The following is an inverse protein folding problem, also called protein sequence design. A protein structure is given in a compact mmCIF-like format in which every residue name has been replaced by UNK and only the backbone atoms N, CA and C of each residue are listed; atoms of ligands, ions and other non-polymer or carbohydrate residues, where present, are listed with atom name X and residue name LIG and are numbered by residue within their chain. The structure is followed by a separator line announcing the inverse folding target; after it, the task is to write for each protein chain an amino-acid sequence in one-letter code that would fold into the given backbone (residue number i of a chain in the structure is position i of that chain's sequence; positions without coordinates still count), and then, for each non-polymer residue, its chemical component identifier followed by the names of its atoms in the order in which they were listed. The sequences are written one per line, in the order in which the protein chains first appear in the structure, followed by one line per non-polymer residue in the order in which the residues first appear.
data_IF_268246794069
#
_entry.id   IF_268246794069
#
_cell.length_a   1.000
_cell.length_b   1.000
_cell.length_c   1.000
_cell.angle_alpha   90.00
_cell.angle_beta   90.00
_cell.angle_gamma   90.00
#
_symmetry.space_group_name_H-M   'P 1'
#
loop_
_entity.id
_entity.type
_entity.pdbx_description
1 polymer ?
#
# COMPACT_ATOMS: atom_id res chain seq x y z
N UNK A 1 -34.85 12.83 -10.37
CA UNK A 1 -33.43 14.34 -10.23
C UNK A 1 -33.03 12.92 -8.95
N UNK A 2 -31.90 12.65 -9.46
CA UNK A 2 -30.90 12.14 -8.66
C UNK A 2 -30.40 12.64 -7.16
N UNK A 3 -30.75 11.95 -5.80
CA UNK A 3 -29.78 12.65 -4.93
C UNK A 3 -28.81 13.09 -5.02
N UNK A 4 -28.28 13.73 -4.81
CA UNK A 4 -26.65 14.37 -4.65
C UNK A 4 -25.74 13.58 -3.63
N UNK A 5 -24.69 12.91 -4.34
CA UNK A 5 -24.21 11.48 -3.53
C UNK A 5 -22.93 12.66 -1.85
N UNK A 6 -24.03 12.38 -0.90
CA UNK A 6 -23.62 12.94 0.21
C UNK A 6 -21.68 12.46 -0.05
N UNK A 7 -21.16 13.08 0.31
CA UNK A 7 -19.85 12.89 0.39
C UNK A 7 -18.99 12.12 1.12
N UNK A 8 -18.47 11.23 0.80
CA UNK A 8 -17.82 10.10 1.88
C UNK A 8 -16.41 10.64 2.17
N UNK A 9 -16.35 10.58 3.47
CA UNK A 9 -15.26 10.96 4.01
C UNK A 9 -14.27 10.13 3.32
N UNK A 10 -13.94 9.39 2.90
CA UNK A 10 -12.82 8.62 2.30
C UNK A 10 -12.66 8.62 0.63
N UNK A 11 -13.08 9.65 -0.26
CA UNK A 11 -12.82 9.40 -1.74
C UNK A 11 -11.97 10.62 -1.90
N UNK A 12 -12.14 11.51 -0.87
CA UNK A 12 -11.30 12.87 -1.29
C UNK A 12 -12.09 14.33 -1.91
N UNK A 13 -13.63 14.18 -2.37
CA UNK A 13 -14.34 15.43 -2.35
C UNK A 13 -14.71 15.71 -1.48
N UNK A 14 -14.92 16.82 -1.42
CA UNK A 14 -15.61 18.47 -0.29
C UNK A 14 -16.69 18.89 -0.75
N UNK A 15 -17.63 18.63 -0.12
CA UNK A 15 -18.93 19.17 -0.47
C UNK A 15 -18.92 20.78 0.22
N UNK A 16 -17.71 22.24 -0.22
CA UNK A 16 -18.12 23.28 0.43
C UNK A 16 -19.30 23.75 1.25
N UNK A 17 -20.56 23.50 0.39
CA UNK A 17 -21.92 24.22 1.25
C UNK A 17 -22.12 22.95 2.37
N UNK A 18 -22.06 22.04 2.23
CA UNK A 18 -21.80 21.36 3.64
C UNK A 18 -20.73 21.98 4.62
N UNK A 19 -19.47 21.87 4.56
CA UNK A 19 -18.43 22.45 5.03
C UNK A 19 -19.03 24.06 5.88
N UNK A 20 -19.46 24.22 4.83
CA UNK A 20 -19.79 26.00 5.46
C UNK A 20 -20.99 25.73 6.62
N UNK A 21 -21.74 25.09 6.29
CA UNK A 21 -23.03 24.61 7.00
C UNK A 21 -22.49 24.45 8.55
N UNK A 22 -21.39 23.01 8.71
CA UNK A 22 -20.77 22.70 9.43
C UNK A 22 -19.91 23.54 10.43
N UNK A 23 -19.39 25.10 9.67
CA UNK A 23 -18.77 25.92 10.25
C UNK A 23 -19.76 26.61 11.57
N UNK A 24 -20.88 26.86 10.72
CA UNK A 24 -22.13 27.70 11.56
C UNK A 24 -22.42 26.91 12.73
N UNK A 25 -22.80 25.54 12.67
CA UNK A 25 -22.67 24.89 13.46
C UNK A 25 -21.90 24.74 14.90
N UNK A 26 -20.62 24.34 14.05
CA UNK A 26 -19.54 24.86 15.03
C UNK A 26 -19.22 26.12 15.63
N UNK A 27 -19.54 27.46 15.02
CA UNK A 27 -19.62 28.48 15.91
C UNK A 27 -20.54 28.81 16.68
N UNK A 28 -21.97 28.23 16.67
CA UNK A 28 -22.87 28.16 17.50
C UNK A 28 -22.01 27.24 18.62
N UNK A 29 -21.33 26.42 19.20
CA UNK A 29 -20.97 25.77 20.38
C UNK A 29 -19.69 26.10 21.05
N UNK A 30 -18.97 26.89 19.57
CA UNK A 30 -17.50 27.69 20.18
C UNK A 30 -18.15 28.86 20.96
N UNK A 31 -19.35 29.77 20.52
CA UNK A 31 -20.12 30.40 21.45
C UNK A 31 -20.54 30.61 22.69
N UNK A 32 -20.75 29.09 22.69
CA UNK A 32 -21.32 28.78 24.26
C UNK A 32 -19.92 28.22 24.80
N UNK A 33 -18.98 28.50 25.00
CA UNK A 33 -17.86 28.61 25.20
C UNK A 33 -17.08 30.02 26.01
N UNK A 34 -17.16 30.84 24.46
CA UNK A 34 -16.34 32.05 24.03
C UNK A 34 -17.20 32.42 23.64
N UNK A 35 -18.40 33.72 24.01
CA UNK A 35 -18.54 34.68 23.40
C UNK A 35 -18.39 35.27 22.18
N UNK A 36 -16.99 35.52 22.44
CA UNK A 36 -16.07 36.41 21.15
C UNK A 36 -15.69 35.18 20.18
N UNK A 37 -16.50 34.61 20.12
CA UNK A 37 -15.83 33.33 19.04
C UNK A 37 -16.48 33.66 17.61
N UNK A 38 -15.52 34.14 16.54
CA UNK A 38 -16.31 34.20 14.88
C UNK A 38 -16.07 33.23 14.20
N UNK A 39 -16.89 33.52 12.64
CA UNK A 39 -16.93 32.43 11.97
C UNK A 39 -15.71 32.24 11.15
N UNK A 40 -15.07 33.06 11.68
CA UNK A 40 -13.31 32.63 10.32
C UNK A 40 -12.77 31.75 11.40
N UNK A 41 -12.58 31.80 13.29
CA UNK A 41 -12.21 30.98 14.08
C UNK A 41 -12.46 29.47 13.37
N UNK A 42 -14.36 28.96 13.33
CA UNK A 42 -14.82 28.11 13.36
C UNK A 42 -14.49 27.73 11.96
N UNK A 43 -14.41 28.11 10.83
CA UNK A 43 -14.09 27.90 9.25
C UNK A 43 -12.60 27.46 9.22
N UNK A 44 -11.50 27.99 10.02
CA UNK A 44 -10.23 27.33 10.21
C UNK A 44 -10.19 26.69 10.91
N UNK A 45 -11.06 26.06 12.20
CA UNK A 45 -10.86 24.60 12.83
C UNK A 45 -11.23 23.72 11.55
N UNK A 46 -12.54 23.80 11.10
CA UNK A 46 -13.13 22.89 10.26
C UNK A 46 -12.04 22.46 8.80
N UNK A 47 -11.34 23.63 8.62
CA UNK A 47 -10.22 23.10 7.38
C UNK A 47 -9.29 22.73 7.86
N UNK A 48 -8.58 23.01 9.43
CA UNK A 48 -7.52 22.23 9.81
C UNK A 48 -7.72 20.64 9.90
N UNK A 49 -9.27 20.28 10.10
CA UNK A 49 -9.34 18.61 10.65
C UNK A 49 -9.84 18.28 9.08
N UNK A 50 -9.70 18.81 8.12
CA UNK A 50 -9.89 18.26 6.52
C UNK A 50 -8.36 18.74 6.16
N UNK A 51 -7.40 18.41 6.64
CA UNK A 51 -6.19 18.94 6.34
C UNK A 51 -5.34 19.80 5.80
N UNK A 52 -6.39 21.45 5.80
CA UNK A 52 -5.89 22.35 5.21
C UNK A 52 -5.17 23.43 6.18
N UNK A 53 -4.60 24.32 5.70
CA UNK A 53 -3.98 25.37 6.83
C UNK A 53 -4.59 26.59 6.97
N UNK A 54 -5.60 26.72 6.27
CA UNK A 54 -6.51 27.39 6.12
C UNK A 54 -8.17 27.56 5.12
N UNK A 55 -9.20 28.21 5.54
CA UNK A 55 -10.33 28.32 4.69
C UNK A 55 -10.28 28.41 3.20
N UNK A 56 -9.35 29.41 2.46
CA UNK A 56 -8.88 29.77 1.51
C UNK A 56 -8.49 28.97 0.85
N UNK A 57 -7.53 27.93 1.11
CA UNK A 57 -7.01 26.38 0.85
C UNK A 57 -7.93 25.72 0.51
N UNK A 58 -8.99 25.20 1.18
CA UNK A 58 -10.09 24.57 1.19
C UNK A 58 -10.90 24.71 0.05
N UNK A 59 -11.29 25.98 -0.41
CA UNK A 59 -11.90 26.57 -1.18
C UNK A 59 -11.04 26.23 -2.76
N UNK A 60 -10.14 26.71 -2.44
CA UNK A 60 -8.70 26.60 -3.65
C UNK A 60 -8.97 25.29 -3.61
N UNK A 61 -8.63 24.31 -2.93
CA UNK A 61 -8.93 23.09 -3.42
C UNK A 61 -10.38 21.97 -3.87
N UNK A 62 -11.16 23.15 -3.93
CA UNK A 62 -12.47 22.33 -4.09
C UNK A 62 -13.02 23.00 -5.22
N UNK A 63 -12.03 24.26 -5.71
CA UNK A 63 -12.61 25.11 -6.77
C UNK A 63 -11.75 24.18 -7.74
N UNK A 64 -10.73 23.71 -7.62
CA UNK A 64 -9.29 22.84 -8.24
C UNK A 64 -10.29 21.16 -8.88
N UNK A 65 -11.14 20.71 -8.08
CA UNK A 65 -11.67 19.97 -7.75
C UNK A 65 -13.21 19.73 -9.07
N UNK A 66 -13.49 20.59 -8.90
CA UNK A 66 -14.59 21.08 -10.11
C UNK A 66 -14.21 21.97 -11.26
N UNK A 67 -13.11 22.43 -11.12
CA UNK A 67 -12.94 22.25 -12.50
C UNK A 67 -12.03 21.30 -13.32
N UNK A 68 -11.37 20.44 -12.59
CA UNK A 68 -10.63 19.13 -13.43
C UNK A 68 -12.01 18.30 -13.61
N UNK A 69 -13.22 17.97 -12.80
CA UNK A 69 -14.61 17.72 -13.12
C UNK A 69 -15.24 18.15 -14.38
N UNK A 70 -15.15 19.54 -14.65
CA UNK A 70 -15.75 20.49 -15.74
C UNK A 70 -14.96 20.32 -17.10
N UNK A 71 -13.50 20.03 -16.78
CA UNK A 71 -12.90 20.09 -17.84
C UNK A 71 -11.79 18.69 -17.96
N UNK A 72 -12.32 17.45 -18.31
CA UNK A 72 -11.62 16.50 -18.50
C UNK A 72 -10.50 16.80 -19.27
N UNK A 73 -10.68 17.34 -20.59
CA UNK A 73 -10.11 17.80 -21.76
C UNK A 73 -9.32 19.17 -21.76
N UNK A 74 -8.99 19.40 -20.47
CA UNK A 74 -8.19 20.24 -19.86
C UNK A 74 -6.51 20.21 -21.06
N UNK A 75 -5.95 20.56 -21.96
CA UNK A 75 -5.08 20.29 -22.25
C UNK A 75 -3.98 19.59 -22.06
N UNK A 76 -4.46 18.15 -22.24
CA UNK A 76 -2.74 17.39 -21.89
C UNK A 76 -2.32 17.10 -23.50
N UNK A 77 -2.27 18.01 -24.33
CA UNK A 77 -0.91 17.71 -25.54
C UNK A 77 -0.30 16.36 -25.07
N UNK A 78 -0.87 14.98 -25.80
CA UNK A 78 -0.44 13.71 -26.07
C UNK A 78 -1.04 12.83 -25.10
N UNK A 79 -2.15 13.08 -24.16
CA UNK A 79 -2.19 12.26 -23.34
C UNK A 79 -2.99 11.10 -23.50
N UNK A 80 -3.39 10.76 -25.49
CA UNK A 80 -4.19 9.71 -26.00
C UNK A 80 -3.09 8.53 -25.94
N UNK A 81 -1.74 9.14 -26.15
CA UNK A 81 -0.46 8.17 -26.58
C UNK A 81 0.10 8.34 -25.13
N UNK A 82 -0.12 8.34 -24.02
CA UNK A 82 0.13 7.95 -22.38
C UNK A 82 -0.28 6.56 -22.30
N UNK A 83 1.08 5.75 -21.89
CA UNK A 83 0.51 4.74 -21.28
C UNK A 83 0.68 4.82 -19.61
N UNK A 84 -0.52 4.29 -18.88
CA UNK A 84 -0.62 4.80 -17.41
C UNK A 84 -0.27 3.26 -16.43
N UNK A 85 0.81 3.19 -15.89
CA UNK A 85 0.93 2.05 -15.27
C UNK A 85 0.72 1.76 -14.09
N UNK A 86 -0.04 1.09 -13.51
CA UNK A 86 -0.32 0.80 -11.81
C UNK A 86 -0.21 -0.55 -11.82
N UNK A 87 0.23 -0.49 -10.40
CA UNK A 87 0.57 -1.82 -9.38
C UNK A 87 -1.17 -3.04 -9.59
N UNK A 88 -2.13 -2.31 -9.99
CA UNK A 88 -3.46 -3.37 -10.04
C UNK A 88 -4.37 -2.45 -10.76
N UNK A 89 -5.65 -2.96 -11.06
CA UNK A 89 -6.47 -2.39 -11.34
C UNK A 89 -7.59 -1.47 -11.26
N UNK A 90 -7.99 -0.90 -9.58
CA UNK A 90 -7.91 -0.48 -8.60
C UNK A 90 -8.69 1.20 -9.49
N UNK A 91 -7.94 1.64 -10.33
CA UNK A 91 -8.01 3.02 -10.61
C UNK A 91 -8.31 2.88 -12.06
N UNK A 92 -8.25 1.55 -12.31
CA UNK A 92 -8.46 1.23 -14.34
C UNK A 92 -9.59 1.72 -14.80
N UNK A 93 -10.60 1.78 -14.27
CA UNK A 93 -12.23 2.37 -15.01
C UNK A 93 -12.83 3.88 -14.05
N UNK A 94 -11.81 4.48 -13.01
CA UNK A 94 -11.88 5.72 -12.69
C UNK A 94 -11.14 6.29 -13.29
N UNK A 95 -9.99 6.26 -13.60
CA UNK A 95 -9.20 6.73 -14.91
C UNK A 95 -10.29 7.02 -16.35
N UNK A 96 -10.92 6.29 -17.01
CA UNK A 96 -11.90 6.23 -17.72
C UNK A 96 -12.87 7.18 -17.51
N UNK A 97 -13.66 7.23 -16.26
CA UNK A 97 -14.55 8.22 -16.15
C UNK A 97 -13.71 9.45 -16.45
N UNK A 98 -12.73 9.94 -15.37
CA UNK A 98 -11.81 11.45 -15.29
C UNK A 98 -11.79 11.81 -16.63
N UNK A 99 -11.72 10.73 -17.65
CA UNK A 99 -11.56 11.51 -19.35
C UNK A 99 -10.38 10.71 -19.74
N UNK A 100 -9.32 9.74 -18.91
CA UNK A 100 -8.00 8.98 -19.93
C UNK A 100 -8.49 8.34 -21.05
N UNK A 101 -7.80 8.66 -22.44
CA UNK A 101 -7.86 7.89 -23.41
C UNK A 101 -6.16 7.26 -23.13
N UNK A 102 -5.33 7.68 -22.72
CA UNK A 102 -4.10 6.82 -22.67
C UNK A 102 -4.67 5.04 -22.39
N UNK A 103 -3.32 4.18 -22.62
CA UNK A 103 -3.43 3.03 -22.46
C UNK A 103 -3.23 2.54 -20.94
N UNK A 104 -3.79 1.97 -20.14
CA UNK A 104 -3.80 1.08 -19.29
C UNK A 104 -2.76 -0.18 -19.11
N UNK A 105 -1.79 -0.40 -18.35
CA UNK A 105 -1.02 -1.12 -18.05
C UNK A 105 -0.91 -1.42 -16.80
N UNK A 106 -0.66 -2.87 -16.14
CA UNK A 106 -0.36 -3.37 -14.96
C UNK A 106 0.95 -4.18 -14.67
N UNK A 107 1.41 -4.20 -13.29
CA UNK A 107 1.80 -5.18 -13.11
C UNK A 107 1.78 -5.53 -11.52
N UNK A 108 0.69 -6.95 -11.43
CA UNK A 108 0.44 -6.98 -10.31
C UNK A 108 0.63 -8.11 -9.34
N UNK A 109 1.89 -8.62 -9.86
CA UNK A 109 2.83 -9.20 -8.61
C UNK A 109 2.95 -8.67 -7.31
N UNK A 110 2.42 -9.33 -6.42
CA UNK A 110 3.06 -8.70 -4.82
C UNK A 110 3.97 -8.95 -4.83
N UNK A 111 4.80 -8.09 -4.39
CA UNK A 111 6.63 -8.06 -4.41
C UNK A 111 6.85 -7.90 -3.34
N UNK A 112 5.89 -7.53 -2.30
CA UNK A 112 6.00 -7.41 -0.99
C UNK A 112 5.74 -8.69 -0.17
N UNK A 113 5.39 -10.12 -1.04
CA UNK A 113 5.39 -11.26 -0.47
C UNK A 113 6.10 -12.60 -1.70
N UNK A 114 6.35 -13.56 -0.72
CA UNK A 114 6.92 -14.56 -1.46
C UNK A 114 8.45 -14.33 -1.82
N UNK A 115 9.14 -15.15 -2.14
CA UNK A 115 10.43 -14.86 -2.73
C UNK A 115 10.80 -14.20 -3.80
N UNK A 116 11.80 -12.99 -3.54
CA UNK A 116 12.44 -12.10 -4.98
C UNK A 116 13.50 -12.13 -4.97
N UNK A 117 14.41 -12.69 -5.88
CA UNK A 117 15.70 -13.36 -5.95
C UNK A 117 16.06 -12.73 -7.22
N UNK A 118 17.53 -12.15 -7.37
CA UNK A 118 18.33 -11.86 -8.11
C UNK A 118 18.26 -13.42 -9.15
N UNK A 119 17.49 -13.64 -10.37
CA UNK A 119 17.43 -14.44 -11.24
C UNK A 119 17.78 -13.91 -13.03
N UNK A 120 17.98 -14.93 -13.78
CA UNK A 120 17.45 -14.29 -15.06
C UNK A 120 16.03 -14.36 -15.22
N UNK A 121 15.51 -13.37 -16.28
CA UNK A 121 14.24 -13.07 -16.25
C UNK A 121 13.56 -14.22 -16.39
N UNK A 122 13.53 -15.28 -17.16
CA UNK A 122 12.65 -16.59 -16.83
C UNK A 122 12.65 -17.28 -16.51
N UNK A 123 13.58 -17.60 -15.13
CA UNK A 123 13.52 -18.28 -13.91
C UNK A 123 12.71 -17.94 -12.95
N UNK A 124 13.13 -15.83 -12.79
CA UNK A 124 12.60 -14.89 -12.57
C UNK A 124 10.60 -15.38 -12.32
N UNK A 125 10.45 -15.30 -13.63
CA UNK A 125 9.33 -15.36 -13.85
C UNK A 125 8.13 -16.47 -13.39
N UNK A 126 9.31 -17.91 -13.84
CA UNK A 126 8.48 -19.27 -13.55
C UNK A 126 8.66 -19.23 -12.10
N UNK A 127 9.52 -18.73 -10.83
CA UNK A 127 9.39 -18.38 -9.68
C UNK A 127 7.95 -17.61 -9.24
N UNK A 128 7.76 -16.64 -9.71
CA UNK A 128 6.82 -15.34 -9.22
C UNK A 128 5.42 -16.42 -9.62
N UNK A 129 5.41 -16.28 -10.91
CA UNK A 129 3.99 -17.37 -11.34
C UNK A 129 3.87 -18.57 -10.75
N UNK A 130 5.17 -19.24 -9.96
CA UNK A 130 4.74 -20.62 -9.06
C UNK A 130 4.15 -20.15 -7.63
N UNK A 131 4.81 -19.18 -7.24
CA UNK A 131 4.53 -18.61 -5.98
C UNK A 131 3.19 -17.82 -5.88
N UNK A 132 2.38 -17.05 -6.82
CA UNK A 132 1.37 -16.59 -6.87
C UNK A 132 0.34 -17.67 -7.23
N UNK A 133 0.33 -18.69 -8.32
CA UNK A 133 -0.20 -19.94 -8.30
C UNK A 133 -0.96 -20.85 -7.06
N UNK A 134 0.19 -21.05 -6.06
CA UNK A 134 0.07 -21.59 -4.87
C UNK A 134 -0.49 -20.90 -3.68
N UNK A 135 -0.09 -19.89 -3.73
CA UNK A 135 -0.18 -18.64 -2.76
C UNK A 135 -2.09 -18.06 -2.61
N UNK A 136 -2.70 -18.07 -3.73
CA UNK A 136 -4.00 -17.36 -4.18
C UNK A 136 -4.65 -18.57 -4.89
N UNK A 137 -4.34 -19.81 -5.04
CA UNK A 137 -4.94 -20.94 -5.47
C UNK A 137 -5.59 -21.13 -6.91
N UNK A 138 -4.49 -20.10 -7.64
CA UNK A 138 -4.85 -19.86 -9.33
C UNK A 138 -4.61 -20.81 -9.97
N UNK A 139 -5.01 -21.14 -11.06
CA UNK A 139 -4.34 -22.26 -12.16
C UNK A 139 -3.08 -21.99 -12.65
N UNK A 140 -2.34 -22.72 -12.80
CA UNK A 140 -0.82 -22.78 -12.90
C UNK A 140 -0.81 -21.90 -13.97
N UNK A 141 -1.04 -22.06 -15.21
CA UNK A 141 -0.98 -21.90 -16.66
C UNK A 141 -1.66 -20.38 -16.68
N UNK A 142 -2.53 -20.13 -16.42
CA UNK A 142 -2.78 -18.25 -16.19
C UNK A 142 -2.39 -17.76 -15.32
N UNK A 143 -1.64 -18.23 -13.98
CA UNK A 143 -0.99 -17.32 -13.33
C UNK A 143 0.47 -17.24 -14.46
N UNK A 144 1.30 -18.71 -14.87
CA UNK A 144 2.47 -18.03 -15.47
C UNK A 144 1.93 -17.10 -16.82
N UNK A 145 0.92 -17.28 -17.76
CA UNK A 145 0.64 -16.52 -18.90
C UNK A 145 0.68 -14.76 -18.59
N UNK A 146 -0.15 -14.61 -17.22
CA UNK A 146 -0.58 -13.66 -16.82
C UNK A 146 0.96 -12.47 -16.35
N UNK A 147 1.62 -13.60 -15.65
CA UNK A 147 3.02 -12.78 -15.13
C UNK A 147 4.20 -12.45 -16.64
N UNK A 148 3.95 -13.64 -17.43
CA UNK A 148 4.59 -13.43 -18.45
C UNK A 148 4.21 -12.08 -19.66
N UNK A 149 2.76 -11.84 -19.88
CA UNK A 149 2.31 -10.52 -20.32
C UNK A 149 2.33 -9.03 -19.53
N UNK A 150 2.54 -9.41 -18.47
CA UNK A 150 2.82 -8.36 -17.46
C UNK A 150 4.49 -7.61 -17.63
N UNK A 151 5.62 -8.63 -17.19
CA UNK A 151 6.28 -8.67 -17.51
C UNK A 151 7.35 -8.27 -19.23
N UNK A 152 6.69 -9.01 -20.07
CA UNK A 152 6.88 -8.34 -21.63
C UNK A 152 5.91 -7.01 -21.85
N UNK A 153 5.17 -6.14 -21.11
CA UNK A 153 5.05 -5.08 -21.09
C UNK A 153 6.06 -4.35 -20.62
N UNK A 154 6.24 -5.04 -19.38
CA UNK A 154 7.20 -3.78 -18.82
C UNK A 154 8.47 -3.75 -19.62
N UNK A 155 9.11 -5.01 -19.79
CA UNK A 155 10.06 -4.23 -21.19
C UNK A 155 9.63 -3.08 -21.90
N UNK A 156 8.87 -2.98 -22.43
CA UNK A 156 8.63 -2.43 -23.46
C UNK A 156 8.50 -1.01 -22.69
N UNK A 157 8.61 -0.69 -21.24
CA UNK A 157 8.73 0.92 -20.56
C UNK A 157 10.12 1.61 -21.08
N UNK A 158 11.31 1.22 -21.11
CA UNK A 158 12.08 1.95 -21.68
C UNK A 158 11.70 2.41 -22.95
N UNK A 159 11.24 1.86 -24.03
CA UNK A 159 11.39 2.49 -25.53
C UNK A 159 9.86 3.62 -25.13
N UNK A 160 8.91 3.73 -24.07
CA UNK A 160 7.51 4.25 -24.71
C UNK A 160 7.63 5.21 -24.63
N UNK A 161 6.74 6.01 -25.67
CA UNK A 161 6.89 7.70 -25.71
C UNK A 161 6.66 8.67 -24.55
N UNK A 162 5.35 7.95 -24.06
CA UNK A 162 4.86 8.83 -22.78
C UNK A 162 4.35 7.54 -21.96
N UNK A 163 4.87 7.69 -20.80
CA UNK A 163 4.74 6.43 -19.54
C UNK A 163 4.40 7.41 -18.28
N UNK A 164 3.34 7.36 -17.11
CA UNK A 164 3.41 7.84 -15.93
C UNK A 164 2.96 6.84 -15.31
N UNK A 165 3.65 6.56 -14.28
CA UNK A 165 3.58 5.43 -13.28
C UNK A 165 2.85 6.38 -12.20
N UNK A 166 1.68 5.36 -11.62
CA UNK A 166 0.46 5.66 -10.34
C UNK A 166 1.05 5.28 -9.32
N UNK A 167 1.69 5.72 -8.38
CA UNK A 167 1.83 5.23 -7.18
C UNK A 167 1.52 5.68 -5.87
N UNK A 168 1.57 4.53 -4.56
CA UNK A 168 1.40 5.20 -3.53
C UNK A 168 2.67 5.15 -2.63
N UNK A 169 2.29 5.74 -1.13
CA UNK A 169 3.84 5.31 -0.34
C UNK A 169 4.25 4.35 -0.23
N UNK A 170 2.87 3.27 -0.05
CA UNK A 170 3.20 1.93 0.50
C UNK A 170 3.72 0.90 -0.02
N UNK A 171 4.56 -0.19 0.56
CA UNK A 171 5.30 -0.69 0.21
C UNK A 171 5.19 -1.60 -1.15
N UNK A 172 3.43 -2.06 -1.23
CA UNK A 172 2.91 -2.65 -2.48
C UNK A 172 3.77 -1.92 -3.81
N UNK A 173 3.53 -0.75 -3.46
CA UNK A 173 3.50 0.47 -4.57
C UNK A 173 4.97 1.21 -5.11
N UNK A 174 5.92 0.76 -3.59
CA UNK A 174 6.73 1.24 -3.57
C UNK A 174 7.97 0.04 -4.27
N UNK A 175 7.49 -1.12 -4.06
CA UNK A 175 8.58 -2.56 -4.27
C UNK A 175 7.80 -2.73 -6.26
N UNK A 176 6.60 -2.07 -6.65
CA UNK A 176 6.46 -1.97 -7.83
C UNK A 176 7.47 -0.86 -8.97
N UNK A 177 7.25 -0.06 -8.18
CA UNK A 177 8.01 1.77 -8.59
C UNK A 177 9.16 0.90 -9.01
N UNK A 178 10.32 0.42 -7.80
CA UNK A 178 11.47 -0.41 -7.86
C UNK A 178 11.58 -1.11 -9.13
N UNK A 179 10.78 -2.12 -9.19
CA UNK A 179 10.99 -2.95 -9.87
C UNK A 179 10.67 -2.18 -11.62
N UNK A 180 9.68 -1.56 -11.50
CA UNK A 180 9.65 -0.88 -12.74
C UNK A 180 10.83 -0.07 -13.28
N UNK A 181 12.01 0.68 -12.44
CA UNK A 181 12.46 1.42 -12.60
C UNK A 181 14.06 1.04 -12.72
N UNK A 182 14.12 -0.13 -12.07
CA UNK A 182 15.91 -1.29 -11.92
C UNK A 182 15.98 -1.89 -13.34
N UNK A 183 14.90 -2.36 -14.09
CA UNK A 183 15.08 -2.90 -15.56
C UNK A 183 15.56 -1.74 -16.39
N UNK A 184 15.54 -0.29 -15.93
CA UNK A 184 15.78 0.94 -17.12
C UNK A 184 17.65 0.66 -16.81
N UNK A 185 18.16 0.97 -17.51
CA UNK A 185 19.66 1.60 -17.84
C UNK A 185 19.70 3.27 -17.50
N UNK A 186 18.86 4.04 -18.12
CA UNK A 186 18.84 5.29 -17.96
C UNK A 186 17.51 5.67 -18.02
N UNK A 187 16.65 7.15 -17.05
CA UNK A 187 15.30 7.25 -16.92
C UNK A 187 15.10 8.05 -18.79
N UNK A 188 13.81 7.27 -19.26
CA UNK A 188 13.28 7.59 -20.56
C UNK A 188 12.76 8.92 -20.53
N UNK A 189 12.86 9.99 -21.25
CA UNK A 189 12.47 11.18 -21.23
C UNK A 189 10.84 11.72 -20.91
N UNK A 190 10.19 11.17 -21.41
CA UNK A 190 9.12 11.34 -20.48
C UNK A 190 8.45 10.02 -19.91
N UNK A 191 9.43 9.47 -18.70
CA UNK A 191 8.39 8.54 -17.73
C UNK A 191 8.29 9.89 -16.85
N UNK A 192 7.11 9.85 -16.22
CA UNK A 192 6.73 11.01 -15.53
C UNK A 192 5.95 9.68 -14.63
N UNK A 193 5.77 10.15 -12.88
CA UNK A 193 5.48 9.90 -11.63
C UNK A 193 4.33 10.64 -11.30
N UNK A 194 3.16 9.76 -10.44
CA UNK A 194 2.08 10.56 -9.84
C UNK A 194 2.27 9.47 -8.12
N UNK A 195 2.84 10.21 -7.22
CA UNK A 195 3.18 9.50 -6.22
C UNK A 195 2.36 10.20 -5.02
N UNK A 196 1.66 9.71 -4.40
CA UNK A 196 1.04 10.27 -2.87
C UNK A 196 0.91 9.65 -1.63
N UNK A 197 1.08 10.14 -0.63
CA UNK A 197 1.16 9.35 0.88
C UNK A 197 -0.28 10.07 1.91
N UNK A 198 -1.20 11.23 1.09
CA UNK A 198 -2.13 11.78 2.08
C UNK A 198 -3.09 12.15 0.45
N UNK A 199 -4.63 12.90 0.97
CA UNK A 199 -5.34 13.38 0.21
C UNK A 199 -6.06 14.51 0.86
N UNK A 200 -6.21 15.70 0.97
CA UNK A 200 -6.84 16.23 1.67
C UNK A 200 -8.34 16.18 1.62
N UNK A 201 -8.82 16.30 3.00
CA UNK A 201 -10.60 15.94 2.94
C UNK A 201 -10.50 14.14 3.19
N UNK A 202 -9.19 13.45 3.45
CA UNK A 202 -9.53 12.05 3.53
C UNK A 202 -8.78 12.08 4.62
N UNK A 203 -9.57 11.56 5.79
CA UNK A 203 -8.87 10.87 7.11
C UNK A 203 -7.84 10.22 7.06
N UNK A 204 -8.23 8.80 6.69
CA UNK A 204 -7.41 7.86 6.54
C UNK A 204 -7.03 7.18 5.13
N UNK A 205 -6.45 8.09 4.24
CA UNK A 205 -5.67 7.39 3.14
C UNK A 205 -5.30 5.76 3.11
N UNK A 206 -6.13 5.09 2.85
CA UNK A 206 -5.60 3.73 1.86
C UNK A 206 -5.23 3.26 0.74
N UNK A 207 -5.70 3.86 -0.35
CA UNK A 207 -5.30 3.83 -1.82
C UNK A 207 -5.73 4.83 -2.57
N UNK A 208 -5.30 4.79 -3.86
CA UNK A 208 -5.60 6.09 -4.98
C UNK A 208 -7.04 5.00 -5.36
N UNK A 209 -7.08 3.86 -4.95
CA UNK A 209 -8.71 3.29 -5.78
C UNK A 209 -9.48 3.81 -4.73
N UNK A 210 -9.36 4.77 -3.96
CA UNK A 210 -10.37 5.16 -3.27
C UNK A 210 -10.90 5.89 -3.79
N UNK A 211 -10.08 7.07 -4.29
CA UNK A 211 -10.28 8.09 -4.55
C UNK A 211 -11.38 8.32 -5.86
N UNK A 212 -12.11 9.41 -5.99
CA UNK A 212 -13.08 9.50 -6.90
C UNK A 212 -12.39 9.99 -8.08
N UNK A 213 -12.81 9.91 -9.51
CA UNK A 213 -12.47 10.27 -10.95
C UNK A 213 -11.89 11.90 -10.76
N UNK A 214 -12.25 12.84 -10.39
CA UNK A 214 -12.24 14.11 -10.79
C UNK A 214 -11.15 14.55 -9.28
N UNK A 215 -10.75 13.38 -8.35
CA UNK A 215 -9.40 13.82 -7.67
C UNK A 215 -8.21 13.13 -8.61
N UNK A 216 -8.18 12.25 -9.52
CA UNK A 216 -7.43 11.40 -9.94
C UNK A 216 -6.86 12.92 -11.16
N UNK A 217 -7.61 13.59 -11.60
CA UNK A 217 -7.86 14.88 -13.16
C UNK A 217 -6.98 15.53 -12.37
N UNK A 218 -7.38 15.76 -11.09
CA UNK A 218 -6.32 16.75 -10.27
C UNK A 218 -5.35 16.31 -9.94
N UNK A 219 -4.58 15.21 -9.41
CA UNK A 219 -3.41 14.52 -9.47
C UNK A 219 -2.33 14.56 -10.46
N UNK A 220 -3.35 14.81 -11.66
CA UNK A 220 -2.59 14.91 -13.03
C UNK A 220 -1.44 15.87 -13.77
N UNK A 221 -1.69 17.09 -13.41
CA UNK A 221 -0.85 18.18 -13.62
C UNK A 221 0.47 17.97 -12.24
N UNK A 222 0.12 17.31 -11.53
CA UNK A 222 0.97 17.15 -10.43
C UNK A 222 2.37 15.92 -10.64
N UNK A 223 1.82 15.29 -11.51
CA UNK A 223 3.33 14.57 -11.88
C UNK A 223 4.97 14.99 -12.44
N UNK A 224 5.48 14.48 -11.73
CA UNK A 224 7.13 14.52 -12.14
C UNK A 224 7.59 13.84 -12.66
N UNK A 225 8.76 14.28 -13.51
CA UNK A 225 9.54 13.49 -14.26
C UNK A 225 10.52 12.60 -13.34
N UNK A 226 10.30 11.60 -13.91
CA UNK A 226 11.61 10.42 -13.49
C UNK A 226 13.00 10.78 -13.91
N UNK A 227 13.91 11.44 -13.02
CA UNK A 227 15.05 11.37 -13.38
C UNK A 227 16.43 10.03 -13.12
N UNK A 228 17.54 10.01 -13.86
CA UNK A 228 18.67 9.37 -13.57
C UNK A 228 18.81 8.46 -11.98
N UNK A 229 18.81 9.57 -11.20
CA UNK A 229 19.09 9.39 -9.79
C UNK A 229 18.18 8.45 -9.16
N UNK A 230 16.47 8.79 -9.94
CA UNK A 230 15.95 8.02 -9.32
C UNK A 230 16.00 6.71 -9.83
N UNK A 231 16.63 6.09 -10.92
CA UNK A 231 16.74 4.78 -11.73
C UNK A 231 17.59 4.16 -11.16
N UNK A 232 18.78 4.74 -10.52
CA UNK A 232 19.80 4.36 -9.91
C UNK A 232 19.66 3.80 -8.87
N UNK A 233 18.78 4.76 -7.71
CA UNK A 233 18.36 4.65 -6.27
C UNK A 233 17.30 3.37 -6.72
N UNK A 234 16.82 3.20 -7.21
CA UNK A 234 15.56 1.86 -7.96
C UNK A 234 16.08 0.89 -7.84
N UNK A 235 17.75 0.90 -8.81
CA UNK A 235 18.39 -0.29 -8.97
C UNK A 235 18.90 -0.87 -7.71
N UNK A 236 19.29 -0.01 -7.01
CA UNK A 236 20.31 -0.05 -5.91
C UNK A 236 19.22 -0.86 -4.88
N UNK A 237 18.26 -0.63 -4.79
CA UNK A 237 17.00 -1.10 -3.80
C UNK A 237 16.52 -2.34 -4.12
N UNK A 238 16.25 -2.07 -5.64
CA UNK A 238 15.98 -3.75 -5.67
C UNK A 238 17.27 -4.49 -5.86
N UNK A 239 18.37 -4.53 -6.30
CA UNK A 239 19.39 -5.28 -6.15
C UNK A 239 19.33 -6.00 -4.27
N UNK A 240 18.99 -4.89 -3.63
CA UNK A 240 19.12 -5.09 -1.98
C UNK A 240 18.15 -5.84 -1.47
N UNK A 241 16.63 -5.59 -2.36
CA UNK A 241 15.54 -6.01 -1.81
C UNK A 241 15.53 -7.54 -2.14
N UNK A 242 16.39 -7.84 -3.18
CA UNK A 242 16.83 -9.68 -3.94
C UNK A 242 17.78 -10.02 -3.25
N UNK A 243 18.60 -9.52 -2.18
CA UNK A 243 19.55 -10.21 -1.64
C UNK A 243 19.05 -11.04 -0.31
N UNK A 244 20.24 -11.52 0.15
CA UNK A 244 19.57 -12.96 1.03
C UNK A 244 20.32 -12.13 2.35
N UNK A 245 20.24 -10.94 2.82
CA UNK A 245 20.86 -10.46 3.80
C UNK A 245 20.25 -9.24 3.71
N UNK A 246 19.14 -8.84 4.60
CA UNK A 246 18.68 -7.49 4.35
C UNK A 246 19.57 -6.39 4.89
N UNK A 247 20.74 -6.38 5.15
CA UNK A 247 21.59 -5.30 5.91
C UNK A 247 21.24 -4.11 5.21
N UNK A 248 21.99 -4.43 3.45
CA UNK A 248 22.05 -3.10 2.51
C UNK A 248 20.44 -2.42 2.87
N UNK A 249 19.59 -3.23 2.53
CA UNK A 249 17.89 -2.94 2.38
C UNK A 249 17.72 -1.96 3.77
N UNK A 250 17.92 -2.30 5.05
CA UNK A 250 18.28 -1.80 5.79
C UNK A 250 18.72 -0.24 6.09
N UNK A 251 19.94 -0.14 5.29
CA UNK A 251 20.68 0.99 5.21
C UNK A 251 19.92 2.19 4.56
N UNK A 252 19.42 1.67 3.04
CA UNK A 252 18.31 2.40 2.13
C UNK A 252 17.29 2.76 2.95
N UNK A 253 16.38 2.15 3.97
CA UNK A 253 15.37 2.00 4.78
C UNK A 253 15.32 3.27 5.79
N UNK A 254 16.40 3.32 5.83
CA UNK A 254 17.04 4.63 7.11
C UNK A 254 17.74 5.70 6.51
N UNK A 255 17.59 5.87 5.29
CA UNK A 255 18.43 6.90 4.91
C UNK A 255 17.33 7.97 4.15
N UNK A 256 16.74 9.38 4.29
CA UNK A 256 16.92 9.63 3.13
C UNK A 256 16.45 9.65 2.04
N UNK A 257 15.49 10.22 0.91
CA UNK A 257 16.10 9.50 -0.37
C UNK A 257 15.40 10.80 -1.69
N UNK A 258 15.64 12.16 -1.86
CA UNK A 258 14.72 12.90 -2.51
C UNK A 258 14.69 12.71 -3.89
N UNK A 259 15.22 11.83 -4.47
CA UNK A 259 14.53 10.94 -5.74
C UNK A 259 13.33 10.19 -5.66
N UNK A 260 12.95 9.59 -4.39
CA UNK A 260 11.73 8.59 -4.50
C UNK A 260 11.60 8.54 -2.55
N UNK A 261 11.06 9.75 -2.65
CA UNK A 261 10.58 10.51 -1.18
C UNK A 261 10.39 9.20 -0.16
N UNK A 262 9.22 8.55 -0.59
CA UNK A 262 8.61 7.55 -0.22
C UNK A 262 8.81 6.15 0.16
N UNK A 263 10.26 5.59 -0.49
CA UNK A 263 11.25 4.48 -0.43
C UNK A 263 11.67 4.39 0.35
N UNK A 264 12.21 4.86 1.58
CA UNK A 264 12.72 5.02 2.71
C UNK A 264 11.38 4.13 3.87
N UNK A 265 10.34 5.00 4.22
CA UNK A 265 9.15 4.21 5.06
C UNK A 265 8.64 3.02 4.43
N UNK A 266 8.52 3.07 3.12
CA UNK A 266 7.80 1.66 2.60
C UNK A 266 8.60 0.59 2.77
N UNK A 267 10.56 0.85 2.61
CA UNK A 267 11.27 -0.04 2.83
C UNK A 267 11.22 -0.63 4.58
N UNK A 268 11.29 0.51 5.17
CA UNK A 268 11.37 0.39 6.97
C UNK A 268 10.13 -0.61 7.32
N UNK A 269 8.85 -0.38 6.20
CA UNK A 269 7.63 -0.64 7.01
C UNK A 269 7.82 -2.20 6.44
N UNK A 270 8.32 -2.22 5.18
CA UNK A 270 9.07 -4.05 4.66
C UNK A 270 9.61 -4.57 5.07
N UNK A 271 10.51 -3.91 5.78
CA UNK A 271 11.64 -4.88 6.59
C UNK A 271 10.78 -5.01 8.49
N UNK A 272 10.05 -4.76 8.34
CA UNK A 272 9.00 -5.26 9.77
C UNK A 272 8.14 -6.23 9.45
N UNK A 273 8.54 -7.23 8.20
CA UNK A 273 7.86 -8.49 7.59
C UNK A 273 8.61 -9.48 8.06
N UNK A 274 10.04 -9.17 8.49
CA UNK A 274 11.29 -9.91 8.95
C UNK A 274 10.32 -10.31 10.17
N UNK A 275 11.16 -11.74 11.14
CA UNK A 275 10.50 -12.18 12.27
C UNK A 275 11.09 -10.72 13.27
N UNK A 276 9.97 -10.42 14.29
CA UNK A 276 10.92 -9.74 15.68
C UNK A 276 11.95 -10.49 16.38
N UNK A 277 12.65 -9.90 16.83
CA UNK A 277 14.16 -10.68 17.65
C UNK A 277 12.70 -11.44 18.84
N UNK A 278 12.07 -10.87 19.41
CA UNK A 278 11.19 -11.14 20.77
C UNK A 278 10.66 -12.27 20.59
N UNK A 279 9.27 -12.39 19.82
CA UNK A 279 8.11 -13.64 19.82
C UNK A 279 8.54 -13.75 18.14
N UNK A 280 9.36 -13.57 16.77
CA UNK A 280 9.09 -14.28 15.63
C UNK A 280 8.09 -13.84 14.96
N UNK A 281 7.38 -13.11 15.45
CA UNK A 281 6.14 -12.31 14.38
C UNK A 281 6.46 -11.31 13.57
N UNK A 282 6.13 -11.28 12.38
CA UNK A 282 6.21 -9.84 11.50
C UNK A 282 4.71 -9.06 12.39
N UNK A 283 5.29 -7.71 11.74
CA UNK A 283 4.19 -6.67 12.38
C UNK A 283 2.90 -6.92 12.09
N UNK A 284 2.80 -7.43 10.99
CA UNK A 284 1.37 -7.91 10.57
C UNK A 284 0.62 -8.20 11.49
N UNK A 285 1.49 -9.27 11.71
CA UNK A 285 0.94 -10.81 12.59
C UNK A 285 0.63 -10.51 14.07
N UNK A 286 2.00 -9.60 14.42
CA UNK A 286 1.44 -8.81 16.03
C UNK A 286 0.45 -8.45 15.92
N UNK A 287 0.43 -7.36 15.04
CA UNK A 287 -0.68 -6.53 15.08
C UNK A 287 -2.48 -6.88 15.07
N UNK A 288 -2.45 -8.40 13.73
CA UNK A 288 -3.43 -9.18 14.24
C UNK A 288 -3.93 -9.83 15.30
N UNK A 289 -2.51 -10.44 16.02
CA UNK A 289 -2.92 -11.51 16.89
C UNK A 289 -3.63 -10.55 18.45
N UNK A 290 -2.24 -9.63 18.66
CA UNK A 290 -3.16 -8.56 18.88
C UNK A 290 -4.11 -8.18 19.28
N UNK A 291 -4.62 -7.38 18.03
CA UNK A 291 -6.53 -6.80 18.17
C UNK A 291 -7.52 -8.20 18.69
N UNK A 292 -6.91 -9.71 18.50
CA UNK A 292 -7.87 -10.84 18.37
C UNK A 292 -8.03 -10.60 19.96
N UNK A 293 -6.47 -10.96 20.40
CA UNK A 293 -6.45 -11.14 21.79
C UNK A 293 -7.02 -9.78 23.06
N UNK A 294 -7.05 -8.80 21.84
CA UNK A 294 -8.16 -7.51 22.97
C UNK A 294 -9.48 -7.92 22.70
N UNK A 295 -10.26 -8.18 21.68
CA UNK A 295 -11.71 -8.69 21.30
C UNK A 295 -12.03 -9.81 21.56
N UNK A 296 -11.39 -11.23 21.66
CA UNK A 296 -11.51 -12.16 21.72
C UNK A 296 -12.27 -12.86 20.90
N UNK A 297 -12.79 -13.46 20.41
CA UNK A 297 -13.30 -14.24 18.87
C UNK A 297 -14.01 -13.76 17.89
N UNK A 298 -13.09 -13.01 16.67
CA UNK A 298 -13.58 -11.96 15.68
C UNK A 298 -13.41 -12.96 14.51
N UNK A 299 -14.70 -12.19 13.35
CA UNK A 299 -14.10 -12.71 12.20
C UNK A 299 -13.31 -11.88 11.30
N UNK A 300 -12.63 -13.22 10.63
CA UNK A 300 -11.17 -12.68 9.50
C UNK A 300 -10.98 -11.07 8.54
N UNK A 301 -12.11 -10.90 8.45
CA UNK A 301 -12.35 -9.52 7.92
C UNK A 301 -12.78 -8.43 8.72
N UNK A 302 -13.18 -9.15 9.79
CA UNK A 302 -12.92 -7.54 11.18
C UNK A 302 -11.75 -7.53 11.55
N UNK A 303 -10.79 -8.19 11.37
CA UNK A 303 -9.29 -8.52 11.32
C UNK A 303 -8.49 -7.69 10.39
N UNK A 304 -8.99 -8.05 9.76
CA UNK A 304 -8.54 -7.01 8.25
C UNK A 304 -9.13 -5.65 8.34
N UNK A 305 -10.02 -5.55 8.21
CA UNK A 305 -10.79 -4.01 8.24
C UNK A 305 -10.19 -3.41 9.24
N UNK A 306 -9.86 -3.96 10.64
CA UNK A 306 -9.42 -2.98 11.80
C UNK A 306 -8.04 -2.28 11.26
N UNK A 307 -7.37 -3.37 10.87
CA UNK A 307 -6.09 -3.20 10.71
C UNK A 307 -5.82 -1.95 9.61
N UNK A 308 -5.97 -2.02 8.29
CA UNK A 308 -6.43 -1.14 7.61
C UNK A 308 -6.99 0.30 8.18
N UNK A 309 -8.08 0.44 8.81
CA UNK A 309 -8.64 1.58 9.41
C UNK A 309 -7.99 2.18 10.47
N UNK A 310 -7.13 1.47 11.29
CA UNK A 310 -6.75 2.15 12.76
C UNK A 310 -4.99 1.34 12.89
N UNK A 311 -4.85 0.35 13.01
CA UNK A 311 -3.75 -0.37 13.38
C UNK A 311 -2.47 -0.62 12.70
N UNK A 312 -2.43 -1.05 10.62
CA UNK A 312 -1.78 -0.89 10.33
C UNK A 312 -1.04 0.82 9.98
N UNK A 313 0.53 0.95 10.38
CA UNK A 313 1.02 2.30 10.12
C UNK A 313 1.03 2.70 8.24
N UNK A 314 1.32 2.03 7.58
CA UNK A 314 1.28 1.98 6.19
C UNK A 314 0.84 0.88 5.55
N UNK A 315 -0.83 1.11 5.35
CA UNK A 315 -1.14 -0.06 4.85
C UNK A 315 -1.03 -0.13 3.53
N UNK A 316 -0.64 -1.81 2.76
CA UNK A 316 -0.70 -1.97 1.52
C UNK A 316 -0.81 -3.41 1.17
N UNK A 317 -2.11 -4.36 1.95
CA UNK A 317 -2.26 -5.56 1.70
C UNK A 317 -3.61 -5.52 0.77
N UNK A 318 -3.86 -6.15 0.08
CA UNK A 318 -5.39 -6.88 -0.01
C UNK A 318 -5.58 -7.72 0.66
N UNK A 319 -7.08 -7.96 0.93
CA UNK A 319 -7.97 -8.84 1.52
C UNK A 319 -7.42 -10.12 1.21
N UNK A 320 -6.94 -10.89 -0.03
CA UNK A 320 -6.18 -12.57 -0.06
C UNK A 320 -5.16 -12.29 0.04
N UNK A 321 -4.12 -10.98 0.49
CA UNK A 321 -2.63 -11.23 0.76
C UNK A 321 -2.91 -11.51 1.67
N UNK A 322 -3.97 -10.98 2.59
CA UNK A 322 -3.39 -10.54 4.25
C UNK A 322 -4.54 -12.02 4.83
N UNK A 323 -5.18 -12.58 4.01
CA UNK A 323 -5.69 -13.56 4.24
C UNK A 323 -4.65 -15.07 3.76
N UNK A 324 -3.86 -14.94 3.00
CA UNK A 324 -2.46 -15.51 2.90
C UNK A 324 -1.61 -15.64 3.81
N UNK A 325 -1.21 -14.21 4.55
CA UNK A 325 -0.60 -14.12 5.21
C UNK A 325 -0.39 -14.80 6.49
N UNK A 326 -1.82 -14.92 6.78
CA UNK A 326 -2.09 -15.62 8.29
C UNK A 326 -2.58 -17.29 8.16
N UNK A 327 -2.33 -17.93 6.87
CA UNK A 327 -2.71 -19.34 6.87
C UNK A 327 -1.35 -19.77 7.65
N UNK A 328 -0.17 -19.86 7.61
CA UNK A 328 1.07 -20.34 8.14
C UNK A 328 0.66 -20.53 9.68
N UNK A 329 -0.06 -19.45 10.37
CA UNK A 329 -0.41 -19.31 11.46
C UNK A 329 -1.71 -19.78 12.07
N UNK A 330 -2.53 -20.78 11.33
CA UNK A 330 -3.96 -21.37 11.25
C UNK A 330 -3.31 -23.06 10.61
N UNK A 331 -2.85 -23.10 10.12
CA UNK A 331 -2.87 -24.27 9.13
C UNK A 331 -1.56 -25.14 9.80
N UNK A 332 -0.88 -24.34 10.37
CA UNK A 332 1.10 -25.19 11.10
C UNK A 332 0.41 -26.35 11.74
N UNK A 333 1.82 -27.22 11.79
CA UNK A 333 1.35 -28.08 13.30
C UNK A 333 0.91 -27.53 14.54
N UNK A 334 1.72 -26.52 14.68
CA UNK A 334 1.25 -25.37 16.12
C UNK A 334 0.81 -24.51 15.74
N UNK A 335 -0.38 -24.04 15.80
CA UNK A 335 -1.14 -23.14 14.84
C UNK A 335 -1.32 -22.21 16.22
N UNK A 336 -0.81 -20.59 15.77
CA UNK A 336 -0.86 -19.65 16.46
C UNK A 336 -2.74 -19.02 16.91
N UNK A 337 -3.96 -19.18 15.73
CA UNK A 337 -4.96 -18.99 15.46
C UNK A 337 -5.61 -20.42 15.49
N UNK A 338 -7.06 -20.71 16.05
CA UNK A 338 -7.93 -21.25 15.69
C UNK A 338 -9.00 -20.56 14.68
N UNK A 339 -9.22 -21.42 13.41
CA UNK A 339 -10.14 -20.98 12.76
C UNK A 339 -11.80 -21.64 12.72
N UNK A 340 -12.42 -21.52 13.12
CA UNK A 340 -13.99 -22.13 13.01
C UNK A 340 -15.45 -21.30 12.15
N UNK A 341 -16.19 -22.19 12.17
CA UNK A 341 -16.74 -21.44 11.22
C UNK A 341 -16.66 -21.60 9.78
N UNK A 342 -15.98 -22.74 9.50
CA UNK A 342 -15.28 -23.28 8.35
C UNK A 342 -16.51 -23.26 7.15
N UNK A 343 -17.56 -23.78 7.39
CA UNK A 343 -18.84 -23.62 6.41
C UNK A 343 -19.19 -22.51 5.83
N UNK A 344 -18.53 -21.14 6.51
CA UNK A 344 -18.73 -20.06 5.67
C UNK A 344 -17.69 -19.43 4.40
N UNK A 345 -18.26 -18.24 3.78
CA UNK A 345 -16.78 -17.96 3.57
C UNK A 345 -16.00 -16.91 4.41
N UNK A 346 -14.62 -16.93 3.85
CA UNK A 346 -13.62 -16.71 5.20
C UNK A 346 -13.62 -15.40 5.47
N UNK A 347 -14.27 -14.52 4.89
CA UNK A 347 -13.98 -13.29 5.63
C UNK A 347 -14.99 -12.93 7.05
N UNK A 348 -16.02 -14.03 7.28
CA UNK A 348 -16.98 -14.43 8.01
C UNK A 348 -16.59 -15.67 8.94
N UNK A 349 -15.51 -16.39 9.03
CA UNK A 349 -14.86 -17.28 9.82
C UNK A 349 -14.13 -16.73 10.65
N UNK A 350 -14.33 -17.40 11.88
CA UNK A 350 -13.76 -16.30 13.40
C UNK A 350 -12.46 -16.95 13.85
N UNK A 351 -11.91 -15.84 13.89
CA UNK A 351 -10.23 -16.42 14.81
C UNK A 351 -10.07 -16.66 16.17
N UNK A 352 -9.86 -17.16 16.66
CA UNK A 352 -9.57 -17.38 18.07
C UNK A 352 -7.92 -17.31 18.68
N UNK A 353 -7.69 -16.81 19.24
CA UNK A 353 -6.29 -16.70 19.78
C UNK A 353 -5.76 -18.24 20.86
N UNK A 354 -4.92 -19.17 20.21
CA UNK A 354 -4.19 -20.54 21.04
C UNK A 354 -3.49 -19.65 22.38
N UNK A 355 -3.50 -20.76 23.36
CA UNK A 355 -2.43 -20.51 24.57
C UNK A 355 -0.68 -20.51 24.08
N UNK A 356 -0.59 -21.33 22.74
CA UNK A 356 0.60 -20.82 22.72
C UNK A 356 0.52 -19.58 21.54
N UNK A 357 -0.52 -19.18 21.02
CA UNK A 357 -0.75 -17.82 20.47
C UNK A 357 0.00 -16.77 21.54
N UNK A 358 -1.01 -16.80 22.74
CA UNK A 358 -0.79 -15.86 23.61
C UNK A 358 0.57 -15.92 24.10
N UNK A 359 1.34 -17.11 24.45
CA UNK A 359 2.60 -17.07 24.50
C UNK A 359 4.22 -16.56 23.53
N UNK A 360 3.59 -16.88 22.29
CA UNK A 360 4.13 -16.08 21.39
C UNK A 360 3.96 -14.78 21.45
N UNK A 361 3.34 -14.20 21.64
CA UNK A 361 2.67 -12.41 21.70
C UNK A 361 2.96 -11.72 22.99
N UNK A 362 2.96 -12.42 24.11
CA UNK A 362 4.03 -11.51 25.56
C UNK A 362 5.57 -12.32 25.49
N UNK A 363 6.33 -13.14 24.21
CA UNK A 363 7.92 -13.25 24.20
C UNK A 363 8.20 -14.34 25.10
N UNK A 364 6.65 -15.04 25.07
CA UNK A 364 7.74 -16.41 25.99
C UNK A 364 7.70 -17.83 25.50
N UNK A 365 7.52 -17.68 24.10
CA UNK A 365 7.70 -18.45 23.36
C UNK A 365 7.96 -17.54 21.73
N UNK A 366 8.73 -18.49 20.88
CA UNK A 366 8.81 -17.96 19.75
C UNK A 366 8.88 -18.36 18.66
N UNK A 367 7.92 -17.63 17.68
CA UNK A 367 6.84 -17.78 16.47
C UNK A 367 7.90 -18.65 15.48
N UNK A 368 8.92 -18.98 14.93
CA UNK A 368 9.81 -20.06 14.06
C UNK A 368 10.05 -20.82 14.91
N UNK A 369 10.18 -21.29 15.88
CA UNK A 369 10.31 -22.38 16.57
C UNK A 369 8.95 -23.68 16.35
N UNK A 370 8.24 -22.98 15.91
CA UNK A 370 6.54 -23.60 15.80
C UNK A 370 6.45 -23.80 14.55
N UNK A 371 6.83 -22.32 13.47
CA UNK A 371 6.64 -22.68 12.33
C UNK A 371 6.45 -24.18 11.36
N UNK A 372 6.46 -24.74 10.58
CA UNK A 372 6.34 -25.83 9.57
C UNK A 372 7.05 -24.99 8.62
N UNK A 373 6.65 -24.39 7.39
CA UNK A 373 7.55 -23.83 6.22
C UNK A 373 7.84 -22.70 5.96
N UNK A 374 8.70 -22.45 5.27
CA UNK A 374 9.84 -21.32 5.04
C UNK A 374 8.93 -20.10 4.87
N UNK A 375 9.46 -18.96 4.71
CA UNK A 375 8.67 -17.49 4.65
C UNK A 375 9.82 -17.01 4.40
N UNK A 376 9.24 -15.95 3.55
CA UNK A 376 10.29 -15.33 2.51
C UNK A 376 9.76 -13.29 2.69
N UNK A 377 10.72 -12.63 2.52
CA UNK A 377 10.67 -11.26 2.55
C UNK A 377 11.67 -10.96 1.66
N UNK A 378 10.98 -10.57 0.67
CA UNK A 378 12.10 -10.48 -0.76
C UNK A 378 12.97 -10.94 -0.46
N UNK A 379 14.62 -10.86 -1.02
CA UNK A 379 15.35 -12.26 -0.91
C UNK A 379 15.73 -12.74 0.27
N UNK A 380 15.15 -12.39 1.39
CA UNK A 380 15.48 -13.43 2.78
C UNK A 380 14.54 -14.44 2.95
N UNK A 381 15.11 -16.28 3.41
CA UNK A 381 14.27 -17.08 3.59
C UNK A 381 14.70 -17.19 5.11
N UNK A 382 13.63 -17.38 5.11
CA UNK A 382 13.47 -17.71 6.77
C UNK A 382 12.85 -19.50 7.09
N UNK A 383 13.71 -20.23 7.26
CA UNK A 383 13.16 -21.53 7.53
C UNK A 383 13.08 -21.93 9.12
N UNK A 384 12.50 -22.47 9.40
CA UNK A 384 12.29 -23.10 10.79
C UNK A 384 13.20 -24.12 11.31
N UNK A 385 14.03 -24.10 12.28
CA UNK A 385 14.84 -24.37 12.73
C UNK A 385 16.32 -24.48 12.94
N UNK A 386 16.09 -23.18 11.79
CA UNK A 386 17.69 -22.61 11.28
C UNK A 386 18.08 -21.60 11.80
N UNK A 387 19.46 -20.70 11.69
CA UNK A 387 19.73 -19.69 11.96
C UNK A 387 19.20 -18.53 10.84
N UNK A 388 18.39 -17.79 11.26
CA UNK A 388 18.29 -16.59 10.03
C UNK A 388 18.66 -14.81 11.09
N UNK A 389 17.35 -14.29 10.18
CA UNK A 389 17.61 -12.50 10.38
C UNK A 389 16.59 -12.49 10.97
N UNK A 390 16.34 -11.67 12.22
CA UNK A 390 15.77 -10.84 13.05
C UNK A 390 15.16 -9.35 12.14
N UNK A 391 14.58 -8.75 13.29
CA UNK A 391 14.36 -7.20 13.71
C UNK A 391 14.63 -7.09 14.59
N UNK A 392 15.27 -6.06 14.90
CA UNK A 392 15.07 -5.67 16.49
C UNK A 392 14.28 -4.23 16.81
N UNK A 393 14.26 -3.71 17.80
CA UNK A 393 12.94 -2.75 18.04
C UNK A 393 13.53 -1.45 17.19
N UNK A 394 14.84 -1.27 16.89
CA UNK A 394 15.24 -0.15 16.27
C UNK A 394 14.93 -0.42 14.31
N UNK A 395 14.67 -1.34 14.27
CA UNK A 395 14.04 -1.71 12.82
C UNK A 395 15.32 -2.42 12.02
N UNK A 396 16.99 -2.69 12.73
CA UNK A 396 17.60 -2.76 12.42
C UNK A 396 17.62 -4.74 12.20
N UNK A 397 18.25 -5.31 11.18
CA UNK A 397 18.38 -6.44 11.18
C UNK A 397 20.02 -6.98 11.79
N UNK A 398 19.14 -8.50 12.57
CA UNK A 398 19.78 -8.85 13.59
C UNK A 398 19.71 -10.26 13.20
N UNK A 399 21.07 -11.10 13.43
CA UNK A 399 21.26 -12.60 13.09
C UNK A 399 21.37 -13.38 14.28
N UNK A 400 20.22 -14.36 13.98
CA UNK A 400 19.81 -15.07 15.07
C UNK A 400 20.04 -16.68 14.91
N UNK A 401 20.86 -17.41 15.93
CA UNK A 401 21.59 -18.45 15.52
C UNK A 401 21.01 -19.61 16.03
#
# INVERSE_FOLDING_TARGET
MSPRPVSSPHDGRINLAQQRKRAKELLAQLKSQDPGATLSQAQWQVARQLGFSSWPKLKTHVDALDFAARHPMFEACDEARTTHWRCGSDIAHSLQLAGFKGQFRMLTDPLCMGPVRDLPSEDFRALRSAFISQTFALDCMDAARRVDDEYNQLDTLASADHSVLWCEADAYDQLFLIRALAGLEQAPPRLELIEVDRIPGVERFIGIGQLAPDVLAWLWPQRRVINDAAVQLAQQAWSAYCDSSPVKLAELAHSPHASLPFLAPALLRQLQELPGFVDGLSLTERLSLRYIAEVGPVPFGRVFAELMAKREPLPFLGDMMFHALLRPLIDGPNPLLIETGTEREWPRRELLLTPLGAQVLDGDAYWLDHAGHARWVGGVCLTPGQAHWTLGSNCLPIWRD
#
